data_IF_676438655255
#
_entry.id   IF_676438655255
#
_cell.length_a   1.000
_cell.length_b   1.000
_cell.length_c   1.000
_cell.angle_alpha   90.00
_cell.angle_beta   90.00
_cell.angle_gamma   90.00
#
_symmetry.space_group_name_H-M   'P 1'
#
loop_
_entity.id
_entity.type
_entity.pdbx_description
1 polymer ?
#
# COMPACT_ATOMS: atom_id res chain seq x y z
N UNK A 1 9.61 15.72 13.99
CA UNK A 1 11.14 15.76 13.32
C UNK A 1 12.09 15.27 13.46
N UNK A 2 12.56 15.48 14.77
CA UNK A 2 13.76 14.62 15.68
C UNK A 2 13.27 13.60 15.74
N UNK A 3 12.83 12.99 15.65
CA UNK A 3 12.03 11.61 16.58
C UNK A 3 12.00 10.54 15.18
N UNK A 4 11.59 11.23 13.91
CA UNK A 4 11.47 10.54 12.53
C UNK A 4 12.87 10.52 12.00
N UNK A 5 13.95 11.11 12.62
CA UNK A 5 15.26 11.20 11.73
C UNK A 5 15.86 10.27 12.68
N UNK A 6 15.85 9.33 14.22
CA UNK A 6 16.35 8.61 15.13
C UNK A 6 15.45 7.47 14.46
N UNK A 7 14.40 6.83 14.04
CA UNK A 7 13.81 6.30 12.97
C UNK A 7 14.30 5.86 11.90
N UNK A 8 14.24 6.61 11.11
CA UNK A 8 14.75 6.44 9.74
C UNK A 8 16.66 5.87 10.39
N UNK A 9 17.34 6.39 10.99
CA UNK A 9 18.65 6.10 11.11
C UNK A 9 18.57 4.44 11.56
N UNK A 10 17.63 4.12 12.55
CA UNK A 10 17.74 2.41 13.27
C UNK A 10 16.99 1.52 12.33
N UNK A 11 16.12 2.39 11.12
CA UNK A 11 15.49 1.32 10.16
C UNK A 11 16.84 1.42 9.18
N UNK A 12 17.33 1.99 8.80
CA UNK A 12 18.61 1.86 7.56
C UNK A 12 19.57 0.82 8.61
N UNK A 13 20.17 0.75 9.71
CA UNK A 13 21.02 0.04 10.80
C UNK A 13 20.46 -1.58 10.43
N UNK A 14 19.00 -1.87 10.92
CA UNK A 14 17.85 -2.73 10.38
C UNK A 14 17.92 -3.75 9.57
N UNK A 15 18.57 -2.68 8.09
CA UNK A 15 18.60 -3.41 6.86
C UNK A 15 19.46 -4.20 6.76
N UNK A 16 20.90 -4.53 7.26
CA UNK A 16 21.79 -5.26 6.86
C UNK A 16 21.44 -6.66 7.42
N UNK A 17 20.09 -7.26 7.77
CA UNK A 17 20.08 -8.18 8.70
C UNK A 17 19.22 -9.55 7.49
N UNK A 18 19.95 -10.56 7.01
CA UNK A 18 19.60 -11.71 6.01
C UNK A 18 17.99 -11.84 6.08
N UNK A 19 17.42 -12.06 4.76
CA UNK A 19 15.85 -11.86 4.73
C UNK A 19 15.44 -13.14 5.87
N UNK A 20 14.47 -13.17 6.90
CA UNK A 20 14.08 -14.02 7.58
C UNK A 20 12.90 -14.67 6.43
N UNK A 21 12.37 -16.00 6.85
CA UNK A 21 11.32 -16.73 6.18
C UNK A 21 10.14 -16.33 5.83
N UNK A 22 9.60 -15.20 7.15
CA UNK A 22 8.54 -14.76 6.96
C UNK A 22 8.24 -12.97 6.44
N UNK A 23 9.33 -12.68 6.12
CA UNK A 23 9.65 -11.45 5.44
C UNK A 23 8.34 -10.77 4.32
N UNK A 24 8.45 -11.68 3.23
CA UNK A 24 7.54 -11.39 2.09
C UNK A 24 6.19 -11.18 2.88
N UNK A 25 5.95 -11.76 3.77
CA UNK A 25 4.43 -11.89 4.00
C UNK A 25 3.81 -10.32 5.40
N UNK A 26 5.50 -10.05 5.63
CA UNK A 26 5.26 -8.83 7.06
C UNK A 26 5.57 -7.69 5.51
N UNK A 27 6.32 -7.65 4.46
CA UNK A 27 6.62 -6.29 3.65
C UNK A 27 5.31 -6.52 2.96
N UNK A 28 4.68 -7.44 2.25
CA UNK A 28 3.37 -7.47 1.86
C UNK A 28 2.15 -6.99 2.82
N UNK A 29 2.07 -6.96 4.01
CA UNK A 29 1.23 -7.20 5.36
C UNK A 29 1.22 -5.21 5.39
N UNK A 30 2.91 -4.62 5.26
CA UNK A 30 3.01 -3.44 5.23
C UNK A 30 2.72 -2.69 3.93
N UNK A 31 2.82 -3.02 2.80
CA UNK A 31 2.36 -2.20 1.36
C UNK A 31 0.63 -2.82 1.78
N UNK A 32 -0.05 -3.50 2.07
CA UNK A 32 -1.83 -3.42 1.91
C UNK A 32 -2.28 -2.52 3.39
N UNK A 33 -1.26 -2.30 4.31
CA UNK A 33 -1.73 -1.45 5.64
C UNK A 33 -1.02 -0.38 4.99
N UNK A 34 -0.19 0.12 4.17
CA UNK A 34 -0.02 1.89 3.88
C UNK A 34 -1.19 2.33 2.68
N UNK A 35 -1.38 1.22 1.72
CA UNK A 35 -2.31 1.44 0.86
C UNK A 35 -3.54 1.96 1.03
N UNK A 36 -3.92 1.22 2.72
CA UNK A 36 -5.48 1.47 3.16
C UNK A 36 -5.70 2.73 3.94
N UNK A 37 -4.17 3.12 4.26
CA UNK A 37 -3.87 4.24 5.60
C UNK A 37 -4.22 5.59 4.48
N UNK A 38 -3.56 5.16 2.56
CA UNK A 38 -3.79 6.45 2.11
C UNK A 38 -5.04 6.54 1.50
N UNK A 39 -5.71 5.29 0.99
CA UNK A 39 -7.07 5.64 0.66
C UNK A 39 -7.77 5.79 1.60
N UNK A 40 -7.88 5.90 3.28
CA UNK A 40 -8.51 6.61 3.50
C UNK A 40 -8.55 7.66 3.83
N UNK A 41 -7.37 8.12 3.80
CA UNK A 41 -7.05 9.65 3.81
C UNK A 41 -7.09 10.83 2.99
N UNK A 42 -7.37 9.59 1.28
CA UNK A 42 -7.67 10.67 0.19
C UNK A 42 -9.30 10.34 0.43
N UNK A 43 -10.25 9.85 1.26
CA UNK A 43 -11.41 9.75 0.48
C UNK A 43 -12.45 9.12 1.80
N UNK A 44 -11.79 9.56 3.32
CA UNK A 44 -12.93 9.67 4.03
C UNK A 44 -13.61 8.22 4.26
N UNK A 45 -13.29 7.26 3.64
CA UNK A 45 -14.54 5.81 3.17
C UNK A 45 -14.03 4.91 4.15
N UNK A 46 -14.66 4.93 5.64
CA UNK A 46 -14.52 3.86 6.38
C UNK A 46 -14.45 2.57 6.50
N UNK A 47 -14.88 1.90 4.50
CA UNK A 47 -14.32 1.16 4.64
C UNK A 47 -12.90 0.59 4.45
N UNK A 48 -12.39 1.39 4.70
CA UNK A 48 -10.86 1.44 3.91
C UNK A 48 -10.18 0.95 5.31
N UNK A 49 -10.76 2.06 6.49
CA UNK A 49 -10.53 1.72 8.27
C UNK A 49 -11.02 0.00 8.69
N UNK A 50 -11.94 -0.36 8.32
CA UNK A 50 -12.34 -1.68 8.61
C UNK A 50 -11.59 -2.94 7.64
N UNK A 51 -11.04 -2.56 6.55
CA UNK A 51 -10.19 -3.39 5.96
C UNK A 51 -8.82 -3.38 6.87
N UNK A 52 -7.99 -1.98 7.02
CA UNK A 52 -6.84 -1.76 7.89
C UNK A 52 -7.10 -2.42 9.17
N UNK A 53 -7.92 -2.00 10.04
CA UNK A 53 -8.19 -2.92 11.23
C UNK A 53 -8.88 -4.30 11.32
N UNK A 54 -9.18 -5.52 9.93
CA UNK A 54 -8.39 -6.87 9.71
C UNK A 54 -7.25 -7.11 10.02
N UNK A 55 -6.43 -6.23 8.91
CA UNK A 55 -5.00 -6.94 9.23
C UNK A 55 -4.08 -6.73 10.79
N UNK A 56 -4.58 -5.76 11.23
CA UNK A 56 -3.59 -5.66 12.53
C UNK A 56 -3.63 -6.78 13.23
N UNK A 57 -4.18 -7.63 13.27
CA UNK A 57 -4.36 -8.49 14.19
C UNK A 57 -3.28 -9.83 13.75
N UNK A 58 -3.37 -10.41 12.32
CA UNK A 58 -2.24 -10.97 11.54
C UNK A 58 -0.88 -10.30 11.31
N UNK A 59 -0.57 -9.24 10.71
CA UNK A 59 0.42 -8.54 11.18
C UNK A 59 0.99 -8.19 12.37
N UNK A 60 0.58 -7.91 13.50
CA UNK A 60 1.17 -8.00 15.38
C UNK A 60 1.51 -9.71 15.36
N UNK A 61 1.31 -10.34 15.04
CA UNK A 61 1.31 -11.96 15.26
C UNK A 61 2.43 -11.77 14.52
N UNK A 62 2.57 -11.45 13.05
CA UNK A 62 3.68 -11.66 11.73
C UNK A 62 5.54 -11.00 12.86
N UNK A 63 4.77 -9.57 13.05
CA UNK A 63 5.82 -8.95 13.88
C UNK A 63 6.11 -9.21 14.72
N UNK A 64 5.43 -10.20 15.91
CA UNK A 64 6.57 -11.34 16.88
C UNK A 64 7.41 -11.80 16.78
N UNK A 65 7.27 -12.43 15.55
CA UNK A 65 7.99 -13.53 14.93
C UNK A 65 9.17 -13.16 13.99
N UNK A 66 9.27 -11.42 14.16
CA UNK A 66 10.55 -10.63 13.53
C UNK A 66 11.98 -10.34 14.28
N UNK A 67 13.20 -10.60 14.13
CA UNK A 67 14.30 -9.86 14.50
C UNK A 67 13.85 -8.43 15.13
N UNK A 68 13.28 -7.53 14.21
CA UNK A 68 13.64 -5.93 14.68
C UNK A 68 11.86 -5.32 14.57
N UNK A 69 10.97 -6.72 15.01
CA UNK A 69 10.09 -6.51 15.69
C UNK A 69 9.68 -4.80 16.05
N UNK A 70 10.43 -4.28 17.43
CA UNK A 70 10.23 -3.40 17.91
C UNK A 70 10.44 -2.02 16.88
N UNK A 71 11.20 -1.80 15.77
CA UNK A 71 11.61 -0.85 15.09
C UNK A 71 10.23 -0.69 14.58
N UNK A 72 9.95 -2.00 13.37
CA UNK A 72 8.49 -1.86 13.26
C UNK A 72 7.04 -1.96 14.21
N UNK A 73 6.85 -2.61 15.46
CA UNK A 73 6.36 -1.79 16.63
C UNK A 73 5.75 -0.48 16.43
N UNK A 74 7.28 0.33 16.53
CA UNK A 74 7.34 2.02 16.67
C UNK A 74 6.73 2.13 15.60
N UNK A 75 7.52 2.09 14.43
CA UNK A 75 6.26 2.42 12.92
C UNK A 75 4.88 2.33 12.92
N UNK A 76 4.80 0.93 13.46
CA UNK A 76 2.92 0.90 13.61
C UNK A 76 2.15 1.57 14.42
N UNK A 77 2.98 2.10 15.70
CA UNK A 77 2.63 2.80 16.66
C UNK A 77 2.74 4.19 16.10
N UNK A 78 3.15 4.83 15.38
CA UNK A 78 2.80 5.99 15.05
C UNK A 78 2.17 6.38 13.88
N UNK A 79 2.01 5.40 12.84
CA UNK A 79 0.88 5.05 12.30
C UNK A 79 -0.53 5.11 12.49
N UNK A 80 -0.62 4.21 13.65
CA UNK A 80 -1.95 4.39 14.29
C UNK A 80 -2.30 5.70 15.12
N UNK A 81 -1.05 6.38 15.28
CA UNK A 81 -1.14 7.97 16.52
C UNK A 81 -1.90 9.20 14.80
N UNK A 82 -1.26 8.70 13.58
CA UNK A 82 -1.60 9.60 12.36
C UNK A 82 -2.82 9.11 11.89
N UNK A 83 -3.23 8.03 11.78
CA UNK A 83 -4.53 7.77 11.07
C UNK A 83 -5.28 8.22 11.91
N UNK A 84 -5.60 8.04 13.65
CA UNK A 84 -6.61 9.04 14.23
C UNK A 84 -6.61 10.76 13.66
N UNK A 85 -5.86 11.11 13.82
CA UNK A 85 -5.33 13.01 12.85
C UNK A 85 -6.06 12.58 11.65
N UNK A 86 -5.69 12.07 11.03
CA UNK A 86 -7.12 12.24 9.49
C UNK A 86 -8.49 11.65 9.72
N UNK A 87 -8.40 10.98 10.92
CA UNK A 87 -9.81 10.31 11.38
C UNK A 87 -10.85 11.79 11.92
N UNK A 88 -10.24 12.55 12.72
CA UNK A 88 -10.36 13.91 13.25
C UNK A 88 -10.66 15.24 12.44
N UNK A 89 -9.53 15.02 11.14
CA UNK A 89 -9.56 15.96 10.17
C UNK A 89 -11.10 15.60 9.37
N UNK A 90 -11.28 14.50 9.13
CA UNK A 90 -12.38 13.97 8.24
C UNK A 90 -13.96 14.41 9.17
N UNK A 91 -13.45 14.29 11.10
CA UNK A 91 -15.40 14.27 11.57
C UNK A 91 -15.33 15.62 12.28
N UNK A 92 -14.27 16.51 11.78
CA UNK A 92 -14.20 17.74 12.65
C UNK A 92 -13.10 18.66 12.13
N UNK A 93 -14.54 19.95 12.40
CA UNK A 93 -14.09 21.11 11.10
C UNK A 93 -12.87 22.02 11.19
N UNK A 94 -12.34 21.66 12.47
CA UNK A 94 -11.13 22.55 12.85
C UNK A 94 -9.68 21.89 12.23
N UNK A 95 -10.17 20.71 12.40
CA UNK A 95 -8.39 20.54 11.86
C UNK A 95 -8.42 20.11 10.31
N UNK A 96 -6.91 20.59 9.63
CA UNK A 96 -6.60 20.56 8.27
C UNK A 96 -6.44 19.54 8.08
N UNK A 97 -7.51 18.89 6.79
CA UNK A 97 -7.16 17.56 6.21
C UNK A 97 -6.13 17.67 5.30
N UNK A 98 -5.72 18.96 4.75
CA UNK A 98 -4.29 18.78 3.76
C UNK A 98 -2.85 18.19 4.67
N UNK A 99 -3.04 19.30 6.23
CA UNK A 99 -1.97 18.64 6.82
C UNK A 99 -1.98 17.06 7.21
N UNK A 100 -3.12 16.72 7.75
CA UNK A 100 -3.44 15.31 8.22
C UNK A 100 -2.83 14.35 7.14
N UNK A 101 -4.06 14.62 6.09
CA UNK A 101 -3.24 14.05 4.78
C UNK A 101 -1.67 13.67 4.40
N UNK A 102 -0.79 15.26 4.60
CA UNK A 102 0.59 15.14 4.17
C UNK A 102 1.45 14.59 5.41
N UNK A 103 1.15 14.57 6.46
CA UNK A 103 1.85 13.64 7.22
C UNK A 103 1.07 12.18 7.39
N UNK A 104 0.09 12.10 7.13
CA UNK A 104 -0.31 10.75 6.31
C UNK A 104 0.41 9.72 5.39
N UNK A 105 1.28 10.40 4.58
CA UNK A 105 1.71 10.60 3.34
C UNK A 105 3.45 10.03 4.00
N UNK A 106 3.85 11.50 4.63
CA UNK A 106 5.22 11.42 5.85
C UNK A 106 5.59 9.70 6.11
N UNK A 107 4.45 9.30 6.95
CA UNK A 107 4.46 8.14 7.78
C UNK A 107 4.49 7.13 6.86
N UNK A 108 3.54 7.40 5.75
CA UNK A 108 3.18 5.64 4.96
C UNK A 108 5.02 5.79 4.39
N UNK A 109 5.73 6.66 3.41
CA UNK A 109 6.73 6.21 3.18
C UNK A 109 7.91 6.30 4.03
N UNK A 110 7.64 5.67 5.41
CA UNK A 110 8.65 5.16 6.60
C UNK A 110 8.61 3.49 6.21
N UNK A 111 7.66 2.94 5.69
CA UNK A 111 7.41 1.53 5.22
C UNK A 111 8.44 1.16 3.77
N UNK A 112 8.14 2.26 3.15
CA UNK A 112 8.72 1.82 2.00
C UNK A 112 10.69 2.37 2.18
N UNK A 113 11.37 2.74 3.24
CA UNK A 113 12.62 2.78 3.70
C UNK A 113 12.65 1.90 4.31
N UNK A 114 11.85 1.30 4.85
CA UNK A 114 12.17 0.17 5.93
C UNK A 114 12.22 -0.97 4.62
N UNK A 115 11.01 -1.53 3.79
CA UNK A 115 11.45 -2.52 2.88
C UNK A 115 12.45 -2.43 1.69
N UNK A 116 12.85 -1.53 1.37
CA UNK A 116 14.00 -1.26 0.84
C UNK A 116 15.38 -1.51 1.38
N UNK A 117 15.72 -1.04 2.88
CA UNK A 117 16.46 -1.29 3.16
C UNK A 117 16.82 -3.34 3.52
N UNK A 118 15.95 -3.88 2.60
CA UNK A 118 15.92 -5.60 2.77
C UNK A 118 16.42 -5.94 1.59
N UNK A 119 16.94 -6.88 1.59
CA UNK A 119 17.49 -7.53 0.20
C UNK A 119 15.48 -7.94 -0.82
N UNK A 120 15.69 -7.29 -2.04
CA UNK A 120 14.61 -7.06 -2.97
C UNK A 120 14.17 -8.72 -2.70
N UNK A 121 13.18 -8.44 -2.54
CA UNK A 121 12.42 -9.87 -3.03
C UNK A 121 11.86 -10.52 -4.57
N UNK A 122 12.09 -11.62 -4.90
CA UNK A 122 11.43 -11.83 -6.59
C UNK A 122 10.59 -11.20 -6.64
N UNK A 123 9.63 -10.39 -7.91
CA UNK A 123 8.56 -9.95 -8.11
C UNK A 123 8.25 -10.81 -8.73
N UNK A 124 6.69 -11.49 -8.23
CA UNK A 124 5.58 -11.67 -8.79
C UNK A 124 4.32 -10.92 -9.50
N UNK A 125 3.11 -11.40 -10.24
CA UNK A 125 2.24 -10.41 -10.63
C UNK A 125 1.78 -10.06 -9.33
N UNK A 126 1.11 -10.90 -8.00
CA UNK A 126 1.06 -10.01 -6.72
C UNK A 126 1.66 -9.38 -6.48
N UNK A 127 2.89 -9.23 -6.26
CA UNK A 127 3.52 -7.93 -5.88
C UNK A 127 3.71 -6.38 -6.69
N UNK A 128 3.28 -6.75 -8.04
CA UNK A 128 3.20 -5.91 -9.29
C UNK A 128 1.57 -5.19 -8.78
N UNK A 129 0.61 -5.92 -8.59
CA UNK A 129 -0.66 -5.70 -8.18
C UNK A 129 -1.04 -4.84 -7.05
N UNK A 130 -0.09 -5.36 -6.17
CA UNK A 130 0.34 -4.72 -4.94
C UNK A 130 0.71 -3.58 -5.28
N UNK A 131 1.89 -2.78 -5.60
CA UNK A 131 2.83 -1.99 -6.35
C UNK A 131 1.66 -0.67 -6.77
N UNK A 132 0.72 -1.99 -8.02
CA UNK A 132 0.13 -0.66 -8.64
C UNK A 132 -1.18 0.00 -7.88
N UNK A 133 -1.13 -0.70 -6.99
CA UNK A 133 -2.86 -0.30 -5.57
C UNK A 133 -2.01 0.53 -5.09
N UNK A 134 -1.22 0.58 -4.58
CA UNK A 134 -0.16 1.60 -3.63
C UNK A 134 0.05 2.74 -4.44
N UNK A 135 0.99 3.24 -5.69
CA UNK A 135 0.70 3.95 -6.47
C UNK A 135 -0.69 4.74 -6.52
N UNK A 136 -1.82 3.58 -7.26
CA UNK A 136 -3.13 4.53 -7.48
C UNK A 136 -3.42 5.33 -6.31
N UNK A 137 -3.53 4.47 -4.49
CA UNK A 137 -3.16 5.52 -3.06
C UNK A 137 -2.48 6.81 -2.89
N UNK A 138 -0.99 6.11 -3.14
CA UNK A 138 -0.31 7.68 -3.56
C UNK A 138 -0.21 8.93 -4.25
N UNK A 139 -0.96 8.77 -5.51
CA UNK A 139 -1.01 9.84 -6.33
C UNK A 139 -2.51 10.23 -6.20
N UNK A 140 -3.18 9.53 -5.43
CA UNK A 140 -4.52 10.37 -5.02
C UNK A 140 -4.33 11.31 -4.30
N UNK A 141 -3.58 10.80 -2.50
CA UNK A 141 -3.32 11.57 -2.17
C UNK A 141 -2.63 13.05 -2.57
N UNK A 142 -1.33 12.79 -3.47
CA UNK A 142 -0.71 13.60 -4.21
C UNK A 142 -1.62 14.81 -5.27
N UNK A 143 -2.68 14.27 -5.30
CA UNK A 143 -3.45 14.83 -5.85
C UNK A 143 -4.71 16.59 -5.04
N UNK A 144 -4.90 15.28 -4.02
CA UNK A 144 -5.18 16.43 -2.88
C UNK A 144 -4.36 17.61 -2.44
N UNK A 145 -3.25 17.25 -2.45
CA UNK A 145 -1.77 18.32 -2.02
C UNK A 145 -1.55 19.07 -3.23
N UNK A 146 -1.90 19.49 -4.25
CA UNK A 146 -1.45 19.96 -5.48
C UNK A 146 0.35 19.22 -5.87
N UNK A 147 0.42 17.96 -5.13
CA UNK A 147 1.91 17.52 -5.46
C UNK A 147 1.44 15.72 -6.73
N UNK A 148 1.16 16.53 -7.94
CA UNK A 148 1.08 14.89 -8.83
C UNK A 148 1.89 14.50 -8.86
N UNK A 149 2.75 12.85 -9.17
CA UNK A 149 4.11 12.60 -9.25
C UNK A 149 4.12 11.69 -10.76
N UNK A 150 4.94 12.57 -11.29
CA UNK A 150 4.82 12.28 -12.72
C UNK A 150 5.73 10.85 -13.13
N UNK A 151 6.89 10.43 -11.88
CA UNK A 151 7.17 9.42 -11.91
C UNK A 151 6.19 8.54 -11.51
N UNK A 152 5.08 8.14 -10.53
CA UNK A 152 4.35 7.38 -10.38
C UNK A 152 3.30 7.33 -11.23
N UNK A 153 2.62 8.43 -12.24
CA UNK A 153 2.08 8.07 -12.97
C UNK A 153 2.90 7.26 -14.31
N UNK A 154 4.46 7.71 -14.23
CA UNK A 154 4.63 6.79 -15.50
C UNK A 154 4.82 5.22 -15.38
N UNK A 155 4.95 5.20 -13.41
CA UNK A 155 5.42 3.76 -13.07
C UNK A 155 3.84 2.85 -13.13
N UNK A 156 3.00 3.42 -12.79
CA UNK A 156 1.43 3.21 -12.78
C UNK A 156 0.92 2.83 -14.17
N UNK A 157 1.45 3.01 -15.41
CA UNK A 157 1.75 2.75 -16.79
C UNK A 157 2.25 1.56 -17.22
N UNK A 158 3.55 1.62 -16.86
CA UNK A 158 4.62 0.59 -16.63
C UNK A 158 3.87 -0.58 -15.95
N UNK A 159 3.51 -0.69 -14.87
CA UNK A 159 2.93 -1.85 -14.28
C UNK A 159 1.43 -2.51 -14.72
N UNK A 160 1.13 -1.42 -15.66
CA UNK A 160 -0.60 -1.61 -16.16
C UNK A 160 -0.17 -2.38 -16.84
N UNK A 161 0.79 -2.19 -18.17
CA UNK A 161 1.35 -2.74 -19.50
C UNK A 161 1.73 -4.48 -18.83
N UNK A 162 2.63 -4.63 -18.06
CA UNK A 162 3.51 -5.92 -17.37
C UNK A 162 2.20 -6.54 -16.69
N UNK A 163 1.71 -5.69 -15.96
CA UNK A 163 0.49 -7.10 -15.10
C UNK A 163 -0.24 -7.45 -16.15
N UNK A 164 -0.92 -6.70 -17.60
CA UNK A 164 -1.42 -7.44 -18.78
C UNK A 164 -0.95 -8.19 -19.49
N UNK A 165 0.53 -8.21 -19.53
CA UNK A 165 0.89 -9.24 -20.15
C UNK A 165 0.73 -10.43 -19.59
N UNK A 166 1.24 -10.27 -18.23
CA UNK A 166 1.40 -11.37 -17.94
C UNK A 166 0.34 -12.32 -16.73
N UNK A 167 -1.02 -11.56 -17.10
CA UNK A 167 -2.47 -12.42 -17.13
C UNK A 167 -3.12 -12.79 -18.23
N UNK A 168 -2.57 -12.36 -19.15
CA UNK A 168 -2.70 -13.03 -20.61
C UNK A 168 -1.57 -14.26 -20.68
N UNK A 169 -0.35 -14.24 -20.27
CA UNK A 169 0.21 -15.36 -20.45
C UNK A 169 -0.32 -16.33 -19.53
N UNK A 170 -0.78 -16.36 -18.23
CA UNK A 170 -1.90 -17.72 -18.05
C UNK A 170 -2.08 -18.43 -18.79
N UNK A 171 -2.43 -19.63 -18.02
CA UNK A 171 -3.10 -21.36 -18.83
C UNK A 171 -4.42 -20.61 -18.93
N UNK A 172 -4.60 -21.28 -20.22
CA UNK A 172 -6.07 -20.95 -21.03
C UNK A 172 -6.91 -21.86 -19.95
N UNK A 173 -7.91 -20.59 -19.75
CA UNK A 173 -9.04 -21.67 -19.18
C UNK A 173 -9.94 -20.32 -17.92
N UNK A 174 -11.13 -20.94 -17.90
CA UNK A 174 -12.22 -19.97 -17.22
C UNK A 174 -11.36 -19.28 -16.15
N UNK A 175 -10.56 -19.51 -15.52
CA UNK A 175 -10.12 -18.33 -14.32
C UNK A 175 -8.91 -17.54 -14.80
N UNK A 176 -8.16 -17.84 -16.11
CA UNK A 176 -7.91 -16.30 -16.65
C UNK A 176 -9.01 -15.82 -17.31
N UNK A 177 -10.00 -16.28 -18.10
CA UNK A 177 -10.47 -15.38 -18.30
C UNK A 177 -11.33 -14.61 -17.45
N UNK A 178 -11.78 -15.03 -16.29
CA UNK A 178 -12.37 -14.37 -15.21
C UNK A 178 -11.38 -13.19 -14.90
N UNK A 179 -9.95 -13.39 -14.64
CA UNK A 179 -9.09 -12.27 -14.25
C UNK A 179 -9.02 -11.46 -14.87
N UNK A 180 -9.10 -12.18 -16.67
CA UNK A 180 -8.68 -10.87 -17.74
C UNK A 180 -10.08 -10.13 -18.00
N UNK A 181 -11.09 -10.44 -17.41
CA UNK A 181 -12.54 -9.24 -17.43
C UNK A 181 -12.35 -8.59 -16.12
N UNK A 182 -11.26 -9.04 -14.62
CA UNK A 182 -11.81 -8.39 -14.00
C UNK A 182 -10.45 -6.94 -13.74
N UNK A 183 -9.58 -7.84 -14.55
CA UNK A 183 -8.08 -6.71 -14.94
C UNK A 183 -8.81 -5.41 -16.05
N UNK A 184 -9.49 -5.58 -16.74
CA UNK A 184 -10.42 -5.00 -18.04
C UNK A 184 -11.38 -4.02 -16.94
N UNK A 185 -12.04 -4.71 -15.72
CA UNK A 185 -13.03 -3.63 -15.36
C UNK A 185 -12.20 -2.88 -14.66
N UNK A 186 -11.31 -3.41 -13.47
CA UNK A 186 -10.19 -2.37 -12.82
C UNK A 186 -9.96 -1.30 -14.02
N UNK A 187 -9.19 -1.24 -15.28
CA UNK A 187 -8.93 -0.34 -16.53
C UNK A 187 -9.80 0.67 -16.36
N UNK A 188 -11.14 0.15 -16.50
CA UNK A 188 -12.23 1.25 -16.57
C UNK A 188 -12.57 1.97 -15.34
N UNK A 189 -11.95 1.89 -14.14
CA UNK A 189 -12.32 2.49 -12.87
C UNK A 189 -11.58 3.69 -12.79
N UNK A 190 -10.36 3.53 -13.46
CA UNK A 190 -9.16 4.82 -13.75
C UNK A 190 -9.74 5.37 -14.74
N UNK A 191 -9.69 6.90 -14.26
CA UNK A 191 -10.18 7.59 -14.93
C UNK A 191 -9.09 8.62 -15.58
N UNK A 192 -8.49 9.50 -16.28
CA UNK A 192 -7.96 11.45 -16.67
C UNK A 192 -8.19 11.80 -15.49
N UNK A 193 -9.12 12.35 -15.03
CA UNK A 193 -9.52 13.03 -13.95
C UNK A 193 -9.41 12.23 -12.19
N UNK A 194 -9.20 11.03 -12.12
CA UNK A 194 -8.46 10.43 -11.20
C UNK A 194 -9.28 9.31 -11.09
N UNK A 195 -8.35 7.92 -9.97
CA UNK A 195 -9.09 6.56 -10.21
C UNK A 195 -10.71 6.92 -9.21
N UNK A 196 -11.46 6.42 -9.69
CA UNK A 196 -12.47 5.55 -8.71
C UNK A 196 -12.14 4.05 -7.45
N UNK A 197 -11.50 5.14 -6.92
CA UNK A 197 -10.70 4.24 -5.21
C UNK A 197 -11.42 3.19 -5.19
N UNK A 198 -12.51 3.20 -4.59
CA UNK A 198 -13.00 2.05 -4.17
C UNK A 198 -13.52 0.72 -5.36
N UNK A 199 -13.95 1.08 -6.20
CA UNK A 199 -14.32 0.45 -7.73
C UNK A 199 -12.71 -0.51 -7.88
N UNK A 200 -11.84 0.02 -7.95
CA UNK A 200 -10.37 0.26 -8.12
C UNK A 200 -10.10 -0.80 -7.01
N UNK A 201 -9.95 -0.41 -6.13
CA UNK A 201 -9.11 -1.73 -5.05
C UNK A 201 -9.99 -2.61 -4.97
N UNK A 202 -11.59 -2.34 -4.81
CA UNK A 202 -12.56 -4.04 -4.85
C UNK A 202 -11.74 -5.03 -5.91
N UNK A 203 -11.87 -4.41 -7.16
CA UNK A 203 -11.14 -5.23 -7.97
C UNK A 203 -9.75 -5.67 -8.02
N UNK A 204 -8.55 -5.03 -7.77
CA UNK A 204 -7.44 -5.30 -7.04
C UNK A 204 -7.55 -6.39 -5.80
N UNK A 205 -8.61 -6.15 -4.82
CA UNK A 205 -8.52 -7.30 -3.89
C UNK A 205 -9.23 -8.86 -4.14
N UNK A 206 -9.78 -8.46 -4.87
CA UNK A 206 -10.22 -10.03 -6.01
C UNK A 206 -9.71 -10.55 -7.17
N UNK A 207 -8.49 -9.65 -7.55
CA UNK A 207 -7.50 -10.27 -8.51
C UNK A 207 -6.23 -11.14 -7.51
N UNK A 208 -5.97 -10.39 -6.55
CA UNK A 208 -4.84 -11.04 -5.30
C UNK A 208 -5.46 -12.50 -4.88
N UNK A 209 -6.24 -11.89 -4.54
CA UNK A 209 -7.50 -13.26 -3.99
C UNK A 209 -7.36 -14.83 -5.08
N UNK A 210 -7.12 -14.17 -6.30
CA UNK A 210 -7.98 -15.62 -7.14
C UNK A 210 -6.56 -15.91 -8.14
N UNK A 211 -5.22 -15.16 -7.57
CA UNK A 211 -4.47 -15.38 -8.29
C UNK A 211 -3.85 -17.04 -7.68
N UNK A 212 -3.11 -17.67 -9.13
CA UNK A 212 -3.11 -18.83 -8.98
C UNK A 212 -1.74 -18.66 -8.15
N UNK A 213 -1.71 -19.26 -6.66
CA UNK A 213 -0.86 -19.90 -6.23
C UNK A 213 0.51 -21.01 -6.74
N UNK A 214 1.72 -19.92 -6.26
CA UNK A 214 2.98 -20.64 -6.61
C UNK A 214 3.20 -22.25 -6.09
#
# INVERSE_FOLDING_TARGET
MRQACTLIASLLLAGLLPRAANADAVDAGLRDMERYLLLYSATGDDRFLTRLDGLGPSFEQQLSQQKNAANLKDLWQLYQQTLEQVRAAYSQKDVDLQNAVAQTREVAGLFDTFILAREPAPQGLEDELRELALLEARRANGRLLGEESEKDATRIGELQELIGERLAALPAGASRDSLLSRWSYLRKAEKPEGTLLYPFNAQVEYLLAHLPRR
#
